data_IF_730971076217
#
_entry.id   IF_730971076217
#
_cell.length_a   1.000
_cell.length_b   1.000
_cell.length_c   1.000
_cell.angle_alpha   90.00
_cell.angle_beta   90.00
_cell.angle_gamma   90.00
#
_symmetry.space_group_name_H-M   'P 1'
#
loop_
_entity.id
_entity.type
_entity.pdbx_description
1 polymer ?
#
# COMPACT_ATOMS: atom_id res chain seq x y z
N UNK A 1 -29.66 29.36 0.49
CA UNK A 1 -28.58 29.18 2.18
C UNK A 1 -28.25 27.58 2.39
N UNK A 2 -27.70 26.93 1.34
CA UNK A 2 -27.07 25.77 1.14
C UNK A 2 -26.50 25.23 2.53
N UNK A 3 -27.36 23.92 2.57
CA UNK A 3 -27.17 23.24 4.17
C UNK A 3 -25.48 22.94 4.32
N UNK A 4 -24.74 23.65 4.99
CA UNK A 4 -22.88 22.86 5.34
C UNK A 4 -23.32 21.85 5.07
N UNK A 5 -24.01 20.87 6.24
CA UNK A 5 -24.03 19.13 6.25
C UNK A 5 -24.51 18.29 4.86
N UNK A 6 -25.00 19.06 4.26
CA UNK A 6 -25.64 18.74 3.22
C UNK A 6 -24.60 18.63 1.90
N UNK A 7 -23.50 19.85 1.71
CA UNK A 7 -22.70 19.70 0.95
C UNK A 7 -21.48 19.76 1.27
N UNK A 8 -21.31 18.74 2.76
CA UNK A 8 -20.17 17.67 3.12
C UNK A 8 -20.33 16.29 3.26
N UNK A 9 -21.89 15.78 3.24
CA UNK A 9 -21.89 14.54 3.00
C UNK A 9 -21.53 14.08 1.22
N UNK A 10 -21.97 15.33 0.60
CA UNK A 10 -21.85 14.95 -0.85
C UNK A 10 -20.12 14.92 -1.37
N UNK A 11 -19.57 16.12 -0.16
CA UNK A 11 -18.40 15.61 -0.57
C UNK A 11 -17.62 13.92 -0.23
N UNK A 12 -17.80 14.04 0.92
CA UNK A 12 -17.61 12.68 1.51
C UNK A 12 -18.10 11.52 0.58
N UNK A 13 -18.94 11.32 -0.26
CA UNK A 13 -19.60 10.15 -1.04
C UNK A 13 -18.55 10.36 -2.17
N UNK A 14 -18.46 11.69 -2.81
CA UNK A 14 -17.52 11.21 -4.03
C UNK A 14 -16.28 11.25 -3.93
N UNK A 15 -15.76 11.23 -2.71
CA UNK A 15 -14.46 10.70 -2.37
C UNK A 15 -14.42 9.06 -2.08
N UNK A 16 -15.60 8.64 -1.46
CA UNK A 16 -15.68 7.41 -1.29
C UNK A 16 -15.69 6.16 -2.61
N UNK A 17 -16.76 7.14 -3.53
CA UNK A 17 -16.79 6.27 -5.08
C UNK A 17 -15.54 6.57 -5.58
N UNK A 18 -14.58 7.35 -5.75
CA UNK A 18 -13.21 7.45 -5.51
C UNK A 18 -12.77 6.22 -5.58
N UNK A 19 -12.32 6.34 -4.05
CA UNK A 19 -11.56 5.41 -3.67
C UNK A 19 -11.91 3.93 -3.53
N UNK A 20 -13.01 3.60 -3.60
CA UNK A 20 -13.69 2.50 -4.14
C UNK A 20 -14.37 2.14 -5.71
N UNK A 21 -13.82 3.05 -6.41
CA UNK A 21 -13.49 2.79 -7.74
C UNK A 21 -14.79 3.13 -8.16
N UNK A 22 -15.56 3.71 -7.30
CA UNK A 22 -17.17 3.43 -7.68
C UNK A 22 -17.57 5.19 -8.64
N UNK A 23 -16.62 5.75 -8.46
CA UNK A 23 -16.61 7.41 -9.38
C UNK A 23 -16.54 7.19 -10.92
N UNK A 24 -18.25 7.22 -11.21
CA UNK A 24 -18.41 7.28 -12.69
C UNK A 24 -17.50 8.12 -13.73
N UNK A 25 -17.21 9.26 -13.35
CA UNK A 25 -16.22 10.02 -14.50
C UNK A 25 -14.16 9.37 -13.90
N UNK A 26 -14.18 8.72 -13.05
CA UNK A 26 -13.02 7.59 -13.27
C UNK A 26 -13.48 7.05 -13.79
N UNK A 27 -14.02 5.89 -14.01
CA UNK A 27 -14.22 5.10 -14.89
C UNK A 27 -14.73 5.23 -16.39
N UNK A 28 -15.16 6.42 -16.81
CA UNK A 28 -14.74 6.47 -17.84
C UNK A 28 -13.65 7.18 -18.69
N UNK A 29 -12.78 7.77 -17.37
CA UNK A 29 -11.81 8.10 -17.70
C UNK A 29 -10.95 7.08 -18.17
N UNK A 30 -10.40 5.87 -17.21
CA UNK A 30 -9.78 4.27 -17.11
C UNK A 30 -10.25 3.79 -18.18
N UNK A 31 -11.36 3.60 -19.41
CA UNK A 31 -11.98 3.61 -20.26
C UNK A 31 -11.14 4.15 -21.41
N UNK A 32 -11.09 5.23 -21.25
CA UNK A 32 -10.54 6.22 -22.70
C UNK A 32 -8.65 6.14 -22.36
N UNK A 33 -8.35 5.93 -21.01
CA UNK A 33 -6.44 5.75 -21.34
C UNK A 33 -5.95 4.60 -21.12
N UNK A 34 -7.26 3.84 -20.51
CA UNK A 34 -6.27 2.65 -20.49
C UNK A 34 -6.67 1.66 -21.76
N UNK A 35 -6.90 1.65 -23.01
CA UNK A 35 -6.61 1.65 -24.23
C UNK A 35 -5.49 2.02 -24.85
N UNK A 36 -4.82 2.95 -23.93
CA UNK A 36 -3.10 3.28 -24.73
C UNK A 36 -2.35 2.23 -24.22
N UNK A 37 -1.30 1.45 -24.87
CA UNK A 37 -0.66 0.52 -24.19
C UNK A 37 0.76 1.53 -24.32
N UNK A 38 0.60 0.84 -22.17
CA UNK A 38 2.23 1.66 -21.69
C UNK A 38 1.85 1.29 -20.25
N UNK A 39 3.08 0.54 -19.69
CA UNK A 39 3.08 0.68 -17.84
C UNK A 39 4.84 0.91 -17.53
N UNK A 40 4.59 2.01 -16.82
CA UNK A 40 3.46 1.95 -15.25
C UNK A 40 2.64 2.84 -15.55
N UNK A 41 1.05 2.46 -15.04
CA UNK A 41 0.02 3.58 -15.12
C UNK A 41 -0.21 4.54 -13.77
N UNK A 42 -0.74 5.84 -13.89
CA UNK A 42 -1.24 6.17 -12.78
C UNK A 42 -2.42 5.33 -11.94
N UNK A 43 -2.21 5.13 -10.84
CA UNK A 43 -3.17 4.75 -10.15
C UNK A 43 -4.62 4.83 -10.41
N UNK A 44 -4.88 6.23 -10.22
CA UNK A 44 -6.31 6.86 -10.09
C UNK A 44 -6.56 6.88 -11.50
N UNK A 45 -6.04 7.19 -12.35
CA UNK A 45 -7.11 7.12 -13.78
C UNK A 45 -6.77 6.07 -14.77
N UNK A 46 -5.57 4.93 -14.82
CA UNK A 46 -4.70 4.37 -15.17
C UNK A 46 -4.20 5.30 -16.68
N UNK A 47 -3.82 6.17 -16.72
CA UNK A 47 -2.82 6.94 -17.27
C UNK A 47 -1.57 6.45 -17.49
N UNK A 48 -1.23 6.30 -19.02
CA UNK A 48 0.43 5.89 -19.33
C UNK A 48 1.69 6.83 -18.45
N UNK A 49 2.12 6.51 -17.55
CA UNK A 49 3.40 7.29 -17.23
C UNK A 49 4.53 7.62 -17.83
N UNK A 50 4.83 6.62 -18.71
CA UNK A 50 6.14 6.21 -19.12
C UNK A 50 5.81 6.25 -20.90
N UNK A 51 7.15 6.76 -21.74
CA UNK A 51 6.98 6.82 -23.01
C UNK A 51 6.49 4.92 -23.73
N UNK A 52 5.87 5.16 -24.66
CA UNK A 52 5.33 6.28 -25.71
C UNK A 52 4.17 7.26 -25.36
N UNK A 53 3.26 6.73 -24.45
CA UNK A 53 2.16 6.77 -23.92
C UNK A 53 1.87 8.11 -23.04
N UNK A 54 2.89 8.36 -22.01
CA UNK A 54 3.45 9.61 -21.42
C UNK A 54 3.38 10.44 -22.40
N UNK A 55 4.05 10.77 -23.43
CA UNK A 55 4.55 11.65 -24.66
C UNK A 55 2.87 12.17 -24.69
N UNK A 56 2.45 11.29 -25.67
CA UNK A 56 0.78 12.16 -26.04
C UNK A 56 -0.06 12.93 -24.90
N UNK A 57 0.23 12.04 -24.02
CA UNK A 57 -1.15 12.66 -22.78
C UNK A 57 -0.42 13.88 -21.90
N UNK A 58 1.00 13.88 -22.21
CA UNK A 58 1.86 15.02 -21.43
C UNK A 58 0.88 16.72 -21.72
N UNK A 59 0.49 16.49 -22.75
CA UNK A 59 -0.29 17.92 -23.43
C UNK A 59 -1.40 18.27 -22.90
N UNK A 60 -2.77 17.29 -22.24
CA UNK A 60 -4.30 17.35 -21.92
C UNK A 60 -3.82 17.34 -20.52
N UNK A 61 -2.20 17.38 -19.71
CA UNK A 61 -2.61 17.31 -18.39
C UNK A 61 -1.90 16.26 -17.63
N UNK A 62 -1.70 15.25 -17.92
CA UNK A 62 -1.59 13.83 -17.79
C UNK A 62 -0.04 13.66 -17.78
N UNK A 63 0.37 12.26 -17.25
CA UNK A 63 2.08 12.50 -17.23
C UNK A 63 2.79 12.48 -15.84
N UNK A 64 3.42 12.13 -15.31
CA UNK A 64 3.98 11.62 -13.65
C UNK A 64 4.42 12.87 -12.74
N UNK A 65 3.28 12.57 -12.05
CA UNK A 65 3.98 13.76 -11.22
C UNK A 65 5.05 13.66 -10.37
N UNK A 66 6.02 14.86 -9.98
CA UNK A 66 7.36 14.96 -9.41
C UNK A 66 7.20 14.49 -7.85
N UNK A 67 5.96 14.71 -7.16
CA UNK A 67 5.78 14.82 -5.89
C UNK A 67 5.12 13.50 -5.28
N UNK A 68 4.18 12.60 -6.70
CA UNK A 68 3.52 11.36 -5.90
C UNK A 68 4.38 10.59 -7.51
N UNK A 69 5.26 9.77 -7.92
CA UNK A 69 5.16 9.01 -8.74
C UNK A 69 4.33 8.43 -9.56
N UNK A 70 3.60 8.14 -8.84
CA UNK A 70 2.41 6.92 -8.99
C UNK A 70 0.82 7.45 -9.22
N UNK A 71 1.11 8.53 -9.15
CA UNK A 71 -0.13 9.39 -9.70
C UNK A 71 0.18 10.47 -10.87
N UNK A 72 -0.67 10.52 -11.89
CA UNK A 72 -0.39 11.63 -13.28
C UNK A 72 -0.51 12.82 -12.30
N UNK A 73 -0.05 13.81 -12.89
CA UNK A 73 -0.23 15.01 -12.86
C UNK A 73 -1.46 15.56 -12.46
N UNK A 74 -2.29 15.46 -13.47
CA UNK A 74 -3.94 15.44 -13.28
C UNK A 74 -4.39 15.03 -12.40
N UNK A 75 -4.64 13.83 -11.61
CA UNK A 75 -4.55 13.16 -10.73
C UNK A 75 -4.19 13.61 -8.77
N UNK A 76 -2.79 13.85 -9.42
CA UNK A 76 -1.87 14.64 -8.29
C UNK A 76 -3.40 15.89 -7.99
N UNK A 77 -2.78 16.87 -8.93
CA UNK A 77 -3.51 17.80 -8.54
C UNK A 77 -4.70 18.00 -8.97
N UNK A 78 -5.86 16.66 -9.16
CA UNK A 78 -6.97 16.38 -8.41
C UNK A 78 -7.27 15.97 -6.99
N UNK A 79 -6.14 15.54 -6.15
CA UNK A 79 -6.33 15.00 -5.15
C UNK A 79 -5.75 16.71 -4.26
N UNK A 80 -4.60 17.81 -4.41
CA UNK A 80 -4.83 18.57 -3.91
C UNK A 80 -5.46 19.96 -4.21
N UNK A 81 -6.58 20.13 -5.46
CA UNK A 81 -7.10 21.10 -5.64
C UNK A 81 -8.87 20.92 -5.00
N UNK A 82 -8.98 19.02 -4.22
CA UNK A 82 -10.11 18.96 -3.27
C UNK A 82 -9.45 18.55 -2.13
N UNK A 83 -9.58 19.20 -1.08
CA UNK A 83 -9.78 18.85 0.01
C UNK A 83 -10.46 17.50 0.62
N UNK A 84 -9.71 16.58 1.51
CA UNK A 84 -11.14 16.04 2.46
C UNK A 84 -10.46 14.35 1.97
N UNK A 85 -12.04 13.70 1.81
CA UNK A 85 -11.46 12.20 2.15
C UNK A 85 -12.75 11.49 2.33
N UNK A 86 -12.69 9.96 3.03
CA UNK A 86 -13.79 9.12 3.33
C UNK A 86 -12.98 7.93 3.91
N UNK A 87 -14.05 7.32 4.87
CA UNK A 87 -13.66 6.68 5.54
C UNK A 87 -13.97 5.37 4.59
N UNK A 88 -12.82 4.53 4.64
CA UNK A 88 -13.08 3.34 3.64
C UNK A 88 -12.51 1.82 4.28
N UNK A 89 -12.69 0.79 3.79
CA UNK A 89 -11.97 -0.21 4.32
C UNK A 89 -10.90 -0.55 3.17
N UNK A 90 -9.80 -0.79 3.62
CA UNK A 90 -8.82 -0.84 2.39
C UNK A 90 -7.72 -1.92 2.97
N UNK A 91 -6.85 -2.10 2.45
CA UNK A 91 -5.46 -3.45 3.25
C UNK A 91 -4.41 -2.72 3.24
N UNK A 92 -3.69 -3.22 3.96
CA UNK A 92 -2.42 -2.04 4.41
C UNK A 92 -1.69 -3.19 4.47
N UNK A 93 -0.02 -2.66 4.33
CA UNK A 93 1.13 -3.63 4.20
C UNK A 93 1.90 -2.62 5.12
N UNK A 94 2.78 -3.06 6.01
CA UNK A 94 3.72 -2.32 6.85
C UNK A 94 5.08 -3.34 6.70
N UNK A 95 6.38 -2.97 6.53
CA UNK A 95 7.18 -3.91 6.44
C UNK A 95 8.28 -3.22 6.95
N UNK A 96 9.23 -4.10 7.76
CA UNK A 96 10.32 -3.46 9.40
C UNK A 96 11.52 -4.47 9.06
N UNK A 97 12.90 -3.39 8.89
CA UNK A 97 13.96 -4.24 9.00
C UNK A 97 14.17 -4.83 9.91
N UNK A 98 14.34 -6.00 10.07
CA UNK A 98 14.78 -6.77 12.02
C UNK A 98 16.40 -6.07 12.33
N UNK A 99 16.72 -5.61 13.00
CA UNK A 99 17.67 -5.63 13.68
C UNK A 99 18.42 -4.12 13.28
N UNK A 100 17.79 -3.43 12.51
CA UNK A 100 18.19 -2.14 11.65
C UNK A 100 19.14 -1.14 12.62
N UNK A 101 18.58 -0.75 13.80
CA UNK A 101 19.74 -0.34 14.64
C UNK A 101 21.09 -0.46 15.09
N UNK A 102 20.93 -1.68 15.21
CA UNK A 102 22.33 -2.36 15.31
C UNK A 102 23.05 -2.75 14.36
N UNK A 103 22.52 -2.25 13.03
CA UNK A 103 23.03 -2.75 11.81
C UNK A 103 23.57 -0.85 11.60
N UNK A 104 22.74 -0.09 11.66
CA UNK A 104 23.27 1.46 11.73
C UNK A 104 24.31 1.77 12.68
N UNK A 105 24.31 0.96 13.80
CA UNK A 105 25.62 1.34 14.87
C UNK A 105 26.91 0.84 14.15
N UNK A 106 27.01 -0.56 13.01
CA UNK A 106 28.17 -1.35 13.23
C UNK A 106 28.63 -1.44 11.44
N UNK A 107 27.49 -0.14 10.43
CA UNK A 107 28.05 0.15 9.25
C UNK A 107 28.23 1.87 9.37
N UNK A 108 29.34 2.56 7.97
CA UNK A 108 29.66 3.86 7.76
C UNK A 108 27.96 4.12 7.55
N UNK A 109 27.63 5.53 7.86
CA UNK A 109 26.35 6.09 7.72
C UNK A 109 26.07 6.21 5.84
N UNK A 110 27.16 6.29 5.35
CA UNK A 110 27.14 6.38 3.34
C UNK A 110 26.51 5.03 3.07
N UNK A 111 26.99 3.80 3.82
CA UNK A 111 27.11 2.38 3.49
C UNK A 111 25.46 1.74 3.86
N UNK A 112 25.20 2.14 5.13
CA UNK A 112 23.42 2.21 5.60
C UNK A 112 22.64 3.00 4.36
N UNK A 113 22.99 4.30 4.05
CA UNK A 113 21.69 5.06 3.42
C UNK A 113 21.67 4.52 1.74
N UNK A 114 22.75 3.76 1.30
CA UNK A 114 22.54 2.96 0.31
C UNK A 114 21.82 1.64 0.12
N UNK A 115 22.12 0.65 1.76
CA UNK A 115 21.24 -0.26 1.95
C UNK A 115 19.78 0.11 1.67
N UNK A 116 19.83 1.85 2.94
CA UNK A 116 18.28 1.81 3.04
C UNK A 116 17.82 2.01 1.79
N UNK A 117 18.56 3.10 0.90
CA UNK A 117 17.71 3.38 -0.74
C UNK A 117 17.56 1.87 -0.95
N UNK A 118 18.28 0.85 -1.46
CA UNK A 118 18.15 -0.74 -1.68
C UNK A 118 16.75 -0.89 -1.89
N UNK A 119 16.59 -1.21 -0.76
CA UNK A 119 15.50 -1.55 0.37
C UNK A 119 14.20 -0.92 -0.40
N UNK A 120 14.15 0.29 -0.25
CA UNK A 120 13.26 1.20 -0.30
C UNK A 120 12.54 0.88 -2.01
N UNK A 121 13.56 0.67 -2.67
CA UNK A 121 13.64 0.79 -4.26
C UNK A 121 13.25 -0.70 -4.44
N UNK A 122 13.30 -1.88 -4.00
CA UNK A 122 12.52 -2.99 -3.50
C UNK A 122 10.80 -2.95 -3.11
N UNK A 123 10.93 -2.34 -2.07
CA UNK A 123 9.36 -2.58 -1.27
C UNK A 123 8.85 -1.35 -2.51
N UNK A 124 8.95 -0.64 -3.12
CA UNK A 124 8.54 0.31 -4.17
C UNK A 124 8.04 -0.49 -5.01
N UNK A 125 9.30 -1.11 -6.29
CA UNK A 125 8.92 -2.33 -6.82
C UNK A 125 7.86 -3.30 -6.49
N UNK A 126 7.90 -3.73 -5.70
CA UNK A 126 6.92 -4.98 -5.49
C UNK A 126 5.33 -4.49 -4.63
N UNK A 127 5.76 -3.07 -4.29
CA UNK A 127 3.85 -2.69 -4.34
C UNK A 127 3.52 -1.78 -5.14
N UNK A 128 4.38 -2.11 -6.32
CA UNK A 128 4.24 -1.53 -7.46
C UNK A 128 3.50 -2.09 -8.58
N UNK A 129 3.79 -3.73 -8.61
CA UNK A 129 3.45 -4.53 -9.01
C UNK A 129 2.06 -5.06 -8.59
N UNK A 130 1.76 -5.16 -7.50
CA UNK A 130 0.51 -5.03 -7.10
C UNK A 130 -0.39 -4.02 -6.82
N UNK A 131 -0.20 -3.33 -7.56
CA UNK A 131 -1.24 -1.82 -7.39
C UNK A 131 -1.34 -0.95 -6.40
N UNK A 132 -0.52 -1.34 -5.43
CA UNK A 132 -0.60 -0.54 -4.22
C UNK A 132 -0.10 0.77 -4.33
N UNK A 133 -0.13 1.48 -3.56
CA UNK A 133 0.25 3.06 -3.26
C UNK A 133 1.58 2.47 -1.74
N UNK A 134 3.00 3.28 -1.95
CA UNK A 134 3.85 3.47 -1.24
C UNK A 134 3.18 4.61 -0.69
N UNK A 135 2.97 4.61 0.34
CA UNK A 135 2.49 5.68 1.66
C UNK A 135 3.38 6.62 1.77
N UNK A 136 4.24 5.99 2.81
CA UNK A 136 5.89 6.71 3.53
C UNK A 136 6.98 5.46 3.66
N UNK A 137 7.90 6.70 3.32
CA UNK A 137 9.43 5.38 4.62
C UNK A 137 9.38 6.25 5.60
N UNK A 138 9.55 5.12 6.58
CA UNK A 138 9.71 5.75 8.28
C UNK A 138 10.91 5.38 8.77
N UNK A 139 11.81 6.05 8.41
CA UNK A 139 12.90 5.38 8.77
C UNK A 139 13.57 3.24 8.16
N UNK A 140 13.51 2.73 8.71
CA UNK A 140 13.80 1.48 8.11
C UNK A 140 12.32 0.57 7.70
N UNK A 141 11.07 1.38 7.53
CA UNK A 141 9.76 0.87 8.08
C UNK A 141 9.16 1.79 6.47
N UNK A 142 8.46 0.78 6.05
CA UNK A 142 8.19 1.04 4.71
C UNK A 142 5.94 0.75 4.98
N UNK A 143 5.39 1.75 4.42
CA UNK A 143 4.08 1.68 4.52
C UNK A 143 3.65 1.74 3.19
N UNK A 144 2.66 1.12 3.02
CA UNK A 144 1.78 0.73 1.79
C UNK A 144 0.18 0.97 1.82
N UNK A 145 -0.36 0.92 1.19
CA UNK A 145 -2.32 1.11 1.23
C UNK A 145 -2.64 0.63 -0.41
N UNK A 146 -3.39 -0.93 -0.19
CA UNK A 146 -4.44 -1.64 -1.22
C UNK A 146 -5.32 -0.37 -1.07
N UNK A 147 -5.29 0.29 -1.43
CA UNK A 147 -7.19 1.06 -1.80
C UNK A 147 -7.99 0.46 -3.06
N UNK A 148 -8.97 -0.55 -2.55
CA UNK A 148 -9.62 -0.98 -3.40
C UNK A 148 -9.99 -0.37 -5.03
N UNK A 149 -10.35 1.24 -5.05
CA UNK A 149 -10.13 1.84 -6.18
C UNK A 149 -9.45 1.88 -7.10
N UNK A 150 -7.82 2.16 -6.24
CA UNK A 150 -6.99 1.89 -7.25
C UNK A 150 -5.91 0.24 -7.65
N UNK A 151 -6.80 -0.62 -7.04
CA UNK A 151 -6.10 -2.08 -7.15
C UNK A 151 -6.97 -2.72 -8.51
N UNK A 152 -6.45 -3.50 -8.54
CA UNK A 152 -6.94 -4.50 -9.52
C UNK A 152 -7.19 -5.47 -9.06
N UNK A 153 -8.38 -5.96 -8.63
CA UNK A 153 -8.39 -7.54 -7.76
C UNK A 153 -8.88 -7.49 -6.45
N UNK A 154 -8.33 -8.54 -6.02
CA UNK A 154 -8.50 -8.36 -3.89
C UNK A 154 -7.29 -7.15 -3.48
N UNK A 155 -8.05 -6.20 -2.62
CA UNK A 155 -7.14 -5.36 -1.71
C UNK A 155 -6.33 -6.04 -0.52
N UNK A 156 -6.56 -7.21 -0.32
CA UNK A 156 -5.85 -7.85 0.74
C UNK A 156 -4.97 -8.67 -0.02
N UNK A 157 -5.45 -9.49 -0.60
CA UNK A 157 -4.64 -10.43 -1.65
C UNK A 157 -3.29 -9.73 -1.98
N UNK A 158 -3.52 -8.64 -3.45
CA UNK A 158 -2.67 -8.02 -3.75
C UNK A 158 -1.38 -7.56 -2.35
N UNK A 159 -1.94 -7.09 -1.19
CA UNK A 159 -1.30 -6.78 -0.03
C UNK A 159 -0.56 -8.04 0.14
N UNK A 160 -0.63 -8.79 0.39
CA UNK A 160 -0.27 -10.14 1.18
C UNK A 160 1.03 -10.47 -0.03
N UNK A 161 0.45 -10.38 -1.14
CA UNK A 161 1.61 -10.62 -2.87
C UNK A 161 2.65 -9.47 -2.89
N UNK A 162 2.05 -8.70 -2.07
CA UNK A 162 3.01 -7.25 -2.37
C UNK A 162 4.46 -7.59 -1.19
N UNK A 163 3.71 -8.51 0.13
CA UNK A 163 4.83 -8.69 1.25
C UNK A 163 5.74 -10.24 0.73
N UNK A 164 4.63 -11.03 -0.12
CA UNK A 164 5.63 -11.72 -0.65
C UNK A 164 6.84 -11.56 -1.25
N UNK A 165 6.12 -10.64 -2.17
CA UNK A 165 7.57 -10.17 -3.14
C UNK A 165 8.60 -9.51 -2.59
N UNK A 166 8.45 -8.94 -1.43
CA UNK A 166 9.14 -8.21 -0.23
C UNK A 166 10.56 -8.68 0.01
N UNK A 167 9.70 -10.11 0.59
CA UNK A 167 10.79 -10.93 1.72
C UNK A 167 11.66 -11.72 0.13
N UNK A 168 11.02 -11.90 -0.64
CA UNK A 168 11.84 -12.81 -1.70
C UNK A 168 12.90 -11.92 -2.51
N UNK A 169 12.57 -10.23 -2.72
CA UNK A 169 13.59 -9.41 -3.53
C UNK A 169 14.43 -8.82 -2.38
N UNK A 170 14.08 -9.06 -1.18
CA UNK A 170 15.19 -9.04 0.31
C UNK A 170 16.19 -10.43 0.73
N UNK A 171 15.86 -11.52 0.00
CA UNK A 171 16.74 -12.63 0.02
C UNK A 171 15.73 -13.45 1.76
N UNK A 172 14.70 -13.17 1.74
CA UNK A 172 14.13 -13.52 3.06
C UNK A 172 13.42 -14.99 2.84
N UNK A 173 13.46 -15.80 1.63
CA UNK A 173 12.79 -16.97 0.88
C UNK A 173 13.87 -18.03 1.25
N UNK A 174 15.25 -17.69 0.89
CA UNK A 174 16.26 -18.43 1.40
C UNK A 174 17.22 -18.78 2.21
N UNK A 175 17.10 -18.49 3.85
CA UNK A 175 17.29 -18.24 4.97
C UNK A 175 18.85 -17.00 5.03
N UNK A 176 19.45 -16.49 3.98
CA UNK A 176 20.44 -15.49 3.89
C UNK A 176 19.86 -14.65 3.56
N UNK A 177 18.68 -13.51 3.87
CA UNK A 177 18.74 -12.39 3.64
C UNK A 177 20.05 -11.47 3.28
N UNK A 178 19.95 -10.59 2.35
CA UNK A 178 20.64 -9.67 2.93
C UNK A 178 20.54 -8.29 3.40
N UNK A 179 18.91 -8.41 3.46
CA UNK A 179 18.15 -7.87 4.14
C UNK A 179 17.28 -7.87 5.40
N UNK A 180 17.02 -8.57 6.45
CA UNK A 180 16.12 -9.16 7.18
C UNK A 180 15.06 -8.28 7.42
N UNK A 181 13.85 -8.80 6.70
CA UNK A 181 12.95 -8.14 6.96
C UNK A 181 11.43 -8.91 7.66
N UNK A 182 10.75 -8.42 8.16
CA UNK A 182 9.62 -8.62 8.72
C UNK A 182 8.36 -7.96 8.33
N UNK A 183 7.18 -8.23 7.94
CA UNK A 183 5.97 -7.36 7.33
C UNK A 183 4.46 -8.07 8.09
N UNK A 184 3.63 -6.66 8.39
CA UNK A 184 2.38 -7.27 8.60
C UNK A 184 1.62 -6.37 7.53
N UNK A 185 0.10 -7.25 7.40
CA UNK A 185 -1.22 -7.07 6.29
C UNK A 185 -2.16 -6.96 7.36
N UNK A 186 -2.89 -6.02 7.24
CA UNK A 186 -3.97 -6.09 7.76
C UNK A 186 -4.95 -5.15 6.73
N UNK A 187 -6.39 -5.93 7.15
CA UNK A 187 -7.30 -4.72 6.90
C UNK A 187 -8.53 -4.71 7.45
N UNK A 188 -8.26 -3.02 7.41
CA UNK A 188 -9.87 -2.90 8.52
C UNK A 188 -10.26 -1.06 7.72
N UNK A 189 -11.05 -0.51 8.25
CA UNK A 189 -11.71 0.76 8.02
C UNK A 189 -10.67 2.09 8.29
N UNK A 190 -10.33 3.04 7.39
CA UNK A 190 -9.29 4.03 8.27
C UNK A 190 -10.00 4.98 7.14
N UNK A 191 -9.51 6.53 7.63
CA UNK A 191 -10.02 7.70 6.79
C UNK A 191 -9.10 7.48 5.77
N UNK A 192 -9.16 8.03 4.35
CA UNK A 192 -8.15 7.94 3.06
C UNK A 192 -8.43 9.32 2.81
N UNK A 193 -7.75 10.00 2.41
CA UNK A 193 -7.61 11.36 2.34
C UNK A 193 -6.44 12.10 2.02
N UNK A 194 -6.65 13.83 2.02
CA UNK A 194 -5.45 14.71 2.54
C UNK A 194 -5.59 15.19 3.79
N UNK A 195 -5.23 14.37 4.71
CA UNK A 195 -4.85 14.87 6.22
C UNK A 195 -4.14 16.12 6.60
N UNK A 196 -3.85 16.59 7.55
CA UNK A 196 -3.06 17.71 7.42
C UNK A 196 -3.70 19.29 7.26
N UNK A 197 -2.55 20.79 7.62
CA UNK A 197 -3.05 21.77 7.30
C UNK A 197 -2.14 22.59 6.49
N UNK A 198 -2.94 23.79 5.91
CA UNK A 198 -2.09 24.47 5.11
C UNK A 198 -0.79 23.11 4.31
N UNK A 199 0.23 23.64 3.75
CA UNK A 199 1.44 23.33 3.03
C UNK A 199 1.87 21.87 4.09
N UNK A 200 1.87 21.48 4.77
CA UNK A 200 1.98 20.45 5.47
C UNK A 200 0.24 19.13 5.61
N UNK A 201 0.40 18.86 4.60
CA UNK A 201 -0.89 17.59 4.47
C UNK A 201 -0.32 16.66 3.40
N UNK A 202 -0.46 15.57 3.56
CA UNK A 202 -0.46 14.59 2.57
C UNK A 202 -1.57 13.66 2.38
N UNK A 203 -1.43 12.81 1.26
CA UNK A 203 -2.57 12.21 1.39
C UNK A 203 -2.03 10.69 1.29
N UNK A 204 -2.80 10.16 2.62
CA UNK A 204 -2.65 9.16 3.74
C UNK A 204 -3.84 8.64 4.40
N UNK A 205 -3.35 7.50 4.70
CA UNK A 205 -4.07 6.57 5.69
C UNK A 205 -4.09 7.16 7.31
N UNK A 206 -5.26 7.27 7.98
CA UNK A 206 -5.53 7.53 9.91
C UNK A 206 -6.63 6.93 10.05
N UNK A 207 -6.55 6.06 10.96
CA UNK A 207 -7.16 5.25 12.00
C UNK A 207 -6.20 3.76 12.60
N UNK A 208 -6.94 3.40 13.44
CA UNK A 208 -6.85 2.13 14.44
C UNK A 208 -6.31 0.96 13.49
N UNK A 209 -7.35 1.05 12.05
CA UNK A 209 -6.43 0.09 11.45
C UNK A 209 -5.27 -0.28 10.78
N UNK A 210 -4.40 1.54 10.82
CA UNK A 210 -3.04 1.75 10.19
C UNK A 210 -2.46 1.36 11.33
N UNK A 211 -2.21 1.75 12.75
CA UNK A 211 -1.50 1.34 13.91
C UNK A 211 -1.49 0.01 14.36
N UNK A 212 -2.41 -0.48 14.02
CA UNK A 212 -2.52 -1.68 14.27
C UNK A 212 -1.75 -2.65 13.20
N UNK A 213 -1.81 -2.21 11.93
CA UNK A 213 -0.65 -2.69 10.96
C UNK A 213 0.60 -2.90 11.18
N UNK A 214 0.99 -1.44 11.84
CA UNK A 214 2.40 -0.98 12.40
C UNK A 214 3.22 -2.09 13.31
N UNK A 215 1.85 -2.43 14.11
CA UNK A 215 1.97 -3.50 15.47
C UNK A 215 2.27 -4.64 15.09
N UNK A 216 1.81 -5.20 14.47
CA UNK A 216 1.79 -6.77 13.52
C UNK A 216 3.11 -6.82 12.94
N UNK A 217 3.50 -5.86 11.95
CA UNK A 217 4.65 -5.91 11.20
C UNK A 217 5.56 -5.74 12.37
N UNK A 218 5.68 -4.91 13.31
CA UNK A 218 6.57 -4.69 14.56
C UNK A 218 7.09 -6.15 15.20
N UNK A 219 5.89 -6.87 14.88
CA UNK A 219 6.06 -8.19 15.52
C UNK A 219 6.27 -9.41 14.94
N UNK A 220 6.38 -9.23 14.12
CA UNK A 220 6.87 -10.11 13.18
C UNK A 220 8.30 -10.00 13.12
N UNK A 221 8.87 -11.81 13.01
CA UNK A 221 9.88 -12.25 12.95
C UNK A 221 10.54 -11.61 11.23
N UNK A 222 11.77 -11.83 11.13
CA UNK A 222 12.81 -12.20 9.90
C UNK A 222 12.32 -13.12 8.72
N UNK A 223 11.25 -12.92 8.00
CA UNK A 223 11.15 -13.33 6.99
C UNK A 223 9.46 -13.83 7.51
N UNK A 224 8.63 -12.93 8.28
CA UNK A 224 7.42 -13.52 8.54
C UNK A 224 6.45 -12.57 8.03
N UNK A 225 5.60 -13.04 7.59
CA UNK A 225 4.11 -11.71 7.25
C UNK A 225 3.18 -12.29 8.01
N UNK A 226 2.91 -11.80 8.89
CA UNK A 226 1.94 -11.53 10.18
C UNK A 226 0.57 -11.06 9.58
N UNK A 227 -0.59 -11.65 8.79
CA UNK A 227 -1.71 -11.69 8.27
C UNK A 227 -2.90 -11.45 9.18
N UNK A 228 -3.53 -10.76 9.77
CA UNK A 228 -4.42 -10.63 10.35
C UNK A 228 -5.56 -11.36 10.02
N UNK A 229 -6.57 -11.81 10.93
CA UNK A 229 -7.84 -12.72 10.50
C UNK A 229 -8.67 -12.08 9.44
N UNK A 230 -8.87 -10.54 9.74
CA UNK A 230 -9.47 -9.28 8.56
C UNK A 230 -8.75 -9.66 7.32
N UNK A 231 -7.47 -9.52 7.49
CA UNK A 231 -7.16 -9.92 5.63
C UNK A 231 -7.02 -11.40 5.45
N UNK A 232 -6.79 -12.27 6.55
CA UNK A 232 -6.99 -13.56 5.79
C UNK A 232 -8.01 -13.62 4.88
N UNK A 233 -9.02 -13.41 6.02
CA UNK A 233 -10.87 -13.35 5.67
C UNK A 233 -11.02 -12.52 4.32
N UNK A 234 -10.50 -11.64 4.04
CA UNK A 234 -10.89 -10.09 2.94
C UNK A 234 -10.05 -11.30 1.67
N UNK A 235 -8.99 -11.95 2.27
CA UNK A 235 -7.98 -11.99 0.87
C UNK A 235 -8.53 -13.73 0.59
N UNK A 236 -9.41 -14.07 0.85
CA UNK A 236 -9.67 -15.88 1.20
C UNK A 236 -8.50 -16.59 1.26
N UNK A 237 -7.53 -16.36 2.04
CA UNK A 237 -6.45 -16.68 1.91
C UNK A 237 -7.05 -18.86 2.37
N UNK A 238 -6.11 -19.35 2.05
CA UNK A 238 -5.99 -20.42 2.53
C UNK A 238 -5.00 -20.87 3.61
N UNK A 239 -5.67 -20.81 4.98
CA UNK A 239 -4.75 -20.74 6.19
C UNK A 239 -4.68 -22.42 6.31
N UNK A 240 -4.90 -23.20 6.05
CA UNK A 240 -4.58 -24.79 6.02
C UNK A 240 -2.69 -24.97 6.28
N UNK A 241 -2.51 -25.57 7.29
CA UNK A 241 -0.69 -25.81 7.55
C UNK A 241 -0.41 -23.92 7.91
N UNK A 242 -1.25 -23.40 8.00
CA UNK A 242 -0.37 -21.86 8.57
C UNK A 242 -0.29 -21.95 10.07
N UNK A 243 0.68 -21.37 10.57
CA UNK A 243 0.75 -21.29 11.97
C UNK A 243 -0.23 -20.10 12.10
N UNK A 244 -1.15 -20.12 13.50
CA UNK A 244 -2.20 -19.15 14.15
C UNK A 244 -1.34 -19.23 15.41
N UNK A 245 -1.51 -17.12 15.75
CA UNK A 245 -0.98 -16.57 16.82
C UNK A 245 -1.69 -15.67 17.32
N UNK A 246 -1.72 -15.76 18.33
CA UNK A 246 -2.81 -14.79 19.07
C UNK A 246 -2.05 -13.64 19.83
N UNK A 247 -1.60 -12.46 19.50
CA UNK A 247 -0.96 -11.35 19.69
C UNK A 247 -1.73 -10.43 20.42
N UNK A 248 -1.02 -9.57 21.55
CA UNK A 248 -1.11 -8.76 22.44
C UNK A 248 -0.10 -7.76 22.11
N UNK A 249 -1.07 -6.73 21.15
CA UNK A 249 -0.21 -5.77 20.81
C UNK A 249 -0.05 -4.26 21.73
N UNK A 250 0.62 -3.46 22.50
CA UNK A 250 1.23 -2.79 23.16
C UNK A 250 -0.42 -2.27 23.12
N UNK A 251 -0.51 -0.69 23.41
CA UNK A 251 -1.39 -0.24 23.66
C UNK A 251 -2.95 0.02 22.77
N UNK A 252 -3.55 -1.66 22.79
CA UNK A 252 -4.88 -1.79 22.51
C UNK A 252 -5.41 -3.06 23.61
N UNK A 253 -6.87 -2.78 23.55
CA UNK A 253 -7.42 -3.59 24.50
C UNK A 253 -7.78 -4.65 23.64
N UNK A 254 -7.46 -6.17 24.21
CA UNK A 254 -7.77 -7.12 23.34
C UNK A 254 -6.51 -7.88 22.54
N UNK A 255 -6.74 -9.11 22.21
CA UNK A 255 -5.67 -10.02 21.27
C UNK A 255 -6.22 -9.78 19.45
N UNK A 256 -5.07 -9.83 19.08
CA UNK A 256 -5.23 -9.85 17.41
C UNK A 256 -5.12 -11.16 17.16
N UNK A 257 -6.07 -12.05 16.72
CA UNK A 257 -5.44 -13.11 15.84
C UNK A 257 -4.66 -13.13 14.18
N UNK A 258 -3.72 -13.77 14.04
CA UNK A 258 -2.70 -13.93 12.96
C UNK A 258 -2.16 -15.00 12.49
N UNK A 259 -2.16 -15.17 11.34
CA UNK A 259 -1.97 -16.31 10.32
C UNK A 259 -0.39 -15.80 10.48
N UNK A 260 0.83 -16.58 10.38
CA UNK A 260 2.11 -16.29 9.97
C UNK A 260 2.20 -17.95 8.61
N UNK A 261 2.81 -16.55 7.78
CA UNK A 261 2.98 -16.77 6.28
C UNK A 261 4.43 -16.21 6.06
N UNK A 262 5.46 -17.16 5.03
CA UNK A 262 6.16 -16.98 4.68
C UNK A 262 6.47 -16.80 2.93
N UNK A 263 7.67 -16.34 2.61
CA UNK A 263 7.49 -16.43 0.86
C UNK A 263 6.84 -17.28 0.08
N UNK A 264 7.48 -19.30 1.03
CA UNK A 264 7.27 -20.32 0.65
C UNK A 264 5.66 -20.78 0.63
N UNK A 265 5.72 -20.22 2.42
CA UNK A 265 4.05 -21.07 2.73
C UNK A 265 2.98 -20.13 1.66
N UNK A 266 3.03 -19.63 1.38
CA UNK A 266 2.25 -18.65 0.15
C UNK A 266 2.44 -18.92 -1.10
N UNK A 267 2.93 -19.86 -1.65
CA UNK A 267 2.93 -20.17 -2.78
C UNK A 267 1.44 -21.02 -3.21
N UNK A 268 1.16 -20.19 -4.59
CA UNK A 268 -0.23 -20.85 -5.13
C UNK A 268 -0.31 -22.40 -5.36
N UNK A 269 -1.09 -23.16 -4.79
CA UNK A 269 -1.89 -24.38 -5.61
C UNK A 269 -1.58 -24.39 -6.91
N UNK A 270 -1.16 -25.19 -7.90
CA UNK A 270 -1.59 -25.11 -8.88
C UNK A 270 -2.55 -24.87 -9.44
N UNK A 271 -2.85 -23.95 -10.41
CA UNK A 271 -4.24 -23.94 -11.53
C UNK A 271 -4.47 -24.91 -11.83
N UNK A 272 -5.43 -25.25 -11.58
CA UNK A 272 -6.41 -26.90 -12.09
C UNK A 272 -6.53 -26.09 -13.99
N UNK A 273 -5.81 -26.95 -14.57
CA UNK A 273 -5.57 -26.76 -16.17
C UNK A 273 -7.12 -27.03 -16.84
#
# INVERSE_FOLDING_TARGET
MTDPEAHEHTHEDAWRAILTGKARGLQLTRKLVGWIPAGPRCKLCLAPLKPPGSVLLKIVGFGPSRLNRRLCRACFRAVEKNPGGAEIELSFLFADIRGSTSLAEHIPAQEYSKLISRFYGKAAEVVDKQDGLVDKFVGDEVVALFVPGFVDGNPAEKAIEAARGLLRETGNDGGDPWIPVGAGVHTGIAYVGRVGEGDACDFTAVGDAANLTARLASSAAAGEILVSSSAAHAAELDTDGLESRTLELRGREGAVDAWVATAETLAVSPAEE
#
